data_IF_401816473351
#
_entry.id   IF_401816473351
#
_cell.length_a   1.000
_cell.length_b   1.000
_cell.length_c   1.000
_cell.angle_alpha   90.00
_cell.angle_beta   90.00
_cell.angle_gamma   90.00
#
_symmetry.space_group_name_H-M   'P 1'
#
loop_
_entity.id
_entity.type
_entity.pdbx_description
1 polymer ?
#
# COMPACT_ATOMS: atom_id res chain seq x y z
N UNK A 1 17.35 -26.15 20.44
CA UNK A 1 17.58 -25.30 22.31
C UNK A 1 16.69 -25.92 23.41
N UNK A 2 16.05 -27.38 24.09
CA UNK A 2 15.25 -27.67 24.48
C UNK A 2 15.34 -26.66 25.89
N UNK A 3 13.82 -25.65 26.32
CA UNK A 3 13.80 -25.41 27.48
C UNK A 3 13.60 -26.38 28.47
N UNK A 4 13.37 -26.49 29.69
CA UNK A 4 12.42 -27.20 30.52
C UNK A 4 11.46 -26.56 30.92
N UNK A 5 10.52 -26.94 31.64
CA UNK A 5 8.83 -25.94 31.74
C UNK A 5 8.96 -25.44 32.86
N UNK A 6 9.67 -25.32 34.02
CA UNK A 6 10.00 -24.46 34.86
C UNK A 6 10.62 -23.02 34.51
N UNK A 7 11.55 -23.28 33.58
CA UNK A 7 12.05 -22.29 32.72
C UNK A 7 11.06 -21.59 31.86
N UNK A 8 10.41 -21.98 31.05
CA UNK A 8 9.04 -21.30 30.31
C UNK A 8 8.53 -20.65 30.99
N UNK A 9 7.72 -21.36 32.14
CA UNK A 9 6.91 -20.75 32.82
C UNK A 9 7.75 -19.58 33.75
N UNK A 10 8.74 -19.74 33.90
CA UNK A 10 9.63 -18.11 34.26
C UNK A 10 9.45 -17.18 33.26
N UNK A 11 9.66 -17.71 32.16
CA UNK A 11 9.92 -16.69 30.99
C UNK A 11 8.45 -16.14 30.84
N UNK A 12 7.51 -16.75 30.51
CA UNK A 12 6.09 -16.63 30.72
C UNK A 12 5.54 -15.65 31.52
N UNK A 13 6.20 -15.75 32.79
CA UNK A 13 5.75 -14.81 33.74
C UNK A 13 6.33 -13.82 33.60
N UNK A 14 7.65 -13.86 33.00
CA UNK A 14 8.33 -12.94 32.80
C UNK A 14 7.37 -11.84 32.10
N UNK A 15 7.32 -12.21 30.71
CA UNK A 15 7.29 -11.37 29.77
C UNK A 15 5.70 -10.86 29.81
N UNK A 16 4.77 -11.73 30.68
CA UNK A 16 3.45 -11.09 31.30
C UNK A 16 3.57 -9.95 32.02
N UNK A 17 5.02 -9.76 32.81
CA UNK A 17 5.23 -8.56 33.91
C UNK A 17 5.72 -7.49 33.08
N UNK A 18 6.43 -7.43 32.16
CA UNK A 18 7.02 -6.47 31.06
C UNK A 18 6.01 -5.98 29.92
N UNK A 19 4.91 -6.84 29.74
CA UNK A 19 3.94 -6.66 29.09
C UNK A 19 3.10 -5.29 29.76
N UNK A 20 2.92 -5.34 30.35
CA UNK A 20 1.71 -5.14 31.38
C UNK A 20 2.62 -3.58 31.66
N UNK A 21 4.17 -3.62 32.04
CA UNK A 21 4.89 -2.30 31.82
C UNK A 21 4.65 -1.42 30.70
N UNK A 22 4.15 -2.13 29.55
CA UNK A 22 4.25 -1.40 28.17
C UNK A 22 5.56 -1.74 27.37
N UNK A 23 6.52 -2.57 28.19
CA UNK A 23 7.99 -2.97 27.31
C UNK A 23 7.58 -4.12 26.33
N UNK A 24 6.94 -3.77 25.67
CA UNK A 24 6.49 -4.97 24.33
C UNK A 24 8.04 -5.16 24.19
N UNK A 25 9.12 -5.00 23.61
CA UNK A 25 10.53 -5.81 23.18
C UNK A 25 10.66 -6.90 23.99
N UNK A 26 10.80 -6.15 25.66
CA UNK A 26 11.00 -7.23 26.31
C UNK A 26 10.43 -8.49 26.62
N UNK A 27 9.10 -8.38 26.66
CA UNK A 27 7.99 -9.12 26.84
C UNK A 27 7.82 -10.61 25.37
N UNK A 28 8.00 -9.44 24.36
CA UNK A 28 8.62 -10.16 22.57
C UNK A 28 9.71 -11.19 23.19
N UNK A 29 10.70 -10.95 23.52
CA UNK A 29 12.12 -11.24 23.64
C UNK A 29 11.59 -13.09 24.32
N UNK A 30 11.23 -12.55 26.03
CA UNK A 30 10.55 -13.97 27.18
C UNK A 30 9.68 -14.63 26.14
N UNK A 31 8.43 -14.28 25.24
CA UNK A 31 7.59 -15.22 24.59
C UNK A 31 8.63 -15.94 23.81
N UNK A 32 9.23 -15.21 22.88
CA UNK A 32 10.05 -16.05 21.76
C UNK A 32 10.66 -16.68 21.98
N UNK A 33 11.56 -16.58 23.52
CA UNK A 33 12.55 -17.83 23.81
C UNK A 33 11.76 -19.09 24.73
N UNK A 34 10.12 -18.87 24.92
CA UNK A 34 9.64 -19.59 25.62
C UNK A 34 8.91 -20.41 25.15
N UNK A 35 8.52 -19.98 23.31
CA UNK A 35 8.08 -20.65 22.00
C UNK A 35 6.33 -20.71 22.70
N UNK A 36 5.90 -19.21 23.04
CA UNK A 36 4.68 -19.10 23.62
C UNK A 36 4.18 -18.55 23.01
N UNK A 37 3.65 -19.04 21.63
CA UNK A 37 2.28 -18.45 20.58
C UNK A 37 1.67 -17.24 21.30
N UNK A 38 1.16 -18.04 22.51
CA UNK A 38 0.12 -16.53 22.60
C UNK A 38 0.23 -15.54 23.54
N UNK A 39 1.47 -15.34 23.76
CA UNK A 39 2.35 -14.40 24.33
C UNK A 39 2.81 -13.52 23.03
N UNK A 40 2.98 -14.21 21.89
CA UNK A 40 3.59 -13.83 20.73
C UNK A 40 1.82 -12.86 19.69
N UNK A 41 1.14 -13.47 19.95
CA UNK A 41 -0.24 -12.97 19.23
C UNK A 41 -0.86 -12.39 20.24
N UNK A 42 -0.94 -12.02 21.54
CA UNK A 42 -0.99 -10.78 22.32
C UNK A 42 -0.24 -9.25 21.75
N UNK A 43 1.37 -10.10 21.19
CA UNK A 43 2.38 -9.38 21.09
C UNK A 43 1.45 -8.53 19.65
N UNK A 44 1.47 -8.85 18.61
CA UNK A 44 0.46 -9.11 17.34
C UNK A 44 -0.70 -8.12 17.57
N UNK A 45 -1.67 -8.20 18.28
CA UNK A 45 -2.99 -7.64 18.65
C UNK A 45 -2.65 -6.60 19.22
N UNK A 46 -1.71 -6.06 20.04
CA UNK A 46 -1.39 -4.63 20.69
C UNK A 46 -0.93 -3.90 19.27
N UNK A 47 -0.11 -4.11 18.15
CA UNK A 47 0.66 -3.75 17.15
C UNK A 47 -0.06 -3.39 16.32
N UNK A 48 -1.34 -4.15 16.07
CA UNK A 48 -2.80 -4.20 15.13
C UNK A 48 -3.76 -3.27 15.87
N UNK A 49 -3.79 -3.14 17.38
CA UNK A 49 -4.88 -2.27 17.83
C UNK A 49 -4.70 -0.94 18.64
N UNK A 50 -3.45 -1.00 19.31
CA UNK A 50 -3.33 0.01 20.19
C UNK A 50 -2.10 0.66 19.25
N UNK A 51 -1.01 -0.07 18.54
CA UNK A 51 0.11 0.52 17.46
C UNK A 51 -0.57 1.08 16.10
N UNK A 52 -1.69 0.58 15.94
CA UNK A 52 -2.25 0.66 14.22
C UNK A 52 -0.94 0.21 13.34
N UNK A 53 -0.21 -0.59 13.53
CA UNK A 53 1.02 -1.04 12.92
C UNK A 53 0.24 -2.25 12.09
N UNK A 54 -0.37 -2.44 11.16
CA UNK A 54 -0.79 -3.89 10.69
C UNK A 54 0.30 -4.44 10.03
N UNK A 55 1.47 -3.98 9.39
CA UNK A 55 2.27 -4.35 8.69
C UNK A 55 3.24 -5.30 9.92
N UNK A 56 3.71 -5.22 10.86
CA UNK A 56 3.98 -5.87 12.22
C UNK A 56 2.96 -6.64 12.44
N UNK A 57 1.85 -6.19 12.72
CA UNK A 57 1.04 -7.61 13.20
C UNK A 57 0.83 -8.80 12.23
N UNK A 58 0.79 -8.30 10.84
CA UNK A 58 0.56 -9.20 9.84
C UNK A 58 2.02 -10.17 9.86
N UNK A 59 3.12 -9.46 10.18
CA UNK A 59 4.32 -10.41 10.00
C UNK A 59 4.58 -11.18 11.42
N UNK A 60 3.53 -11.06 12.64
CA UNK A 60 3.85 -11.91 13.57
C UNK A 60 2.80 -12.59 13.71
N UNK A 61 1.46 -12.99 13.09
CA UNK A 61 0.17 -13.60 12.67
C UNK A 61 0.70 -14.87 11.93
N UNK A 62 1.78 -14.50 10.85
CA UNK A 62 2.56 -14.95 9.72
C UNK A 62 3.94 -15.91 10.67
N UNK A 63 4.16 -15.21 11.41
CA UNK A 63 5.31 -15.70 12.26
C UNK A 63 4.92 -17.24 13.04
N UNK A 64 3.79 -17.09 13.79
CA UNK A 64 2.78 -17.58 14.42
C UNK A 64 2.29 -19.17 13.56
N UNK A 65 1.52 -18.65 12.26
CA UNK A 65 1.22 -19.64 11.59
C UNK A 65 2.30 -20.71 10.51
N UNK A 66 3.92 -20.28 10.57
CA UNK A 66 4.38 -20.64 10.50
C UNK A 66 5.19 -22.02 11.35
N UNK A 67 5.63 -21.33 12.79
CA UNK A 67 6.33 -21.68 13.86
C UNK A 67 5.22 -22.87 14.53
N UNK A 68 3.66 -22.41 14.81
CA UNK A 68 2.98 -23.32 15.42
C UNK A 68 2.56 -24.09 15.24
N UNK A 69 3.19 -25.38 15.04
CA UNK A 69 2.68 -26.85 14.08
C UNK A 69 1.29 -27.51 14.84
N UNK A 70 0.82 -27.46 15.98
CA UNK A 70 0.21 -28.17 16.26
C UNK A 70 -0.54 -28.09 17.77
N UNK A 71 -0.95 -26.60 18.24
CA UNK A 71 -2.03 -26.08 18.99
C UNK A 71 -2.88 -25.03 18.00
N UNK A 72 -3.81 -24.67 18.79
CA UNK A 72 -5.11 -23.90 18.39
C UNK A 72 -4.46 -22.26 18.10
N UNK A 73 -3.66 -21.86 18.53
CA UNK A 73 -3.23 -20.43 18.03
C UNK A 73 -2.51 -20.21 16.60
N UNK A 74 -2.49 -21.45 15.85
CA UNK A 74 -2.04 -21.54 14.64
C UNK A 74 -3.52 -21.24 13.71
N UNK A 75 -4.66 -21.48 14.21
CA UNK A 75 -5.91 -21.13 13.23
C UNK A 75 -6.49 -19.53 13.49
N UNK A 76 -6.35 -19.38 15.06
CA UNK A 76 -5.99 -18.13 15.39
C UNK A 76 -5.55 -17.11 14.74
N UNK A 77 -4.28 -16.91 14.83
CA UNK A 77 -3.32 -15.98 13.92
C UNK A 77 -3.70 -16.51 12.25
N UNK A 78 -4.19 -17.28 11.86
CA UNK A 78 -4.36 -17.64 10.36
C UNK A 78 -5.63 -16.68 10.13
N UNK A 79 -6.71 -16.25 11.10
CA UNK A 79 -7.70 -15.99 10.98
C UNK A 79 -7.92 -14.52 10.88
N UNK A 80 -7.18 -14.19 12.05
CA UNK A 80 -6.55 -12.46 12.09
C UNK A 80 -5.82 -12.22 10.71
N UNK A 81 -4.67 -13.09 10.23
CA UNK A 81 -4.30 -12.61 8.91
C UNK A 81 -4.71 -12.22 7.93
N UNK A 82 -5.92 -13.45 7.77
CA UNK A 82 -6.78 -13.42 6.59
C UNK A 82 -7.52 -12.20 6.54
N UNK A 83 -8.31 -11.47 7.85
CA UNK A 83 -8.87 -10.20 7.89
C UNK A 83 -8.11 -9.35 7.95
N UNK A 84 -7.38 -8.78 7.88
CA UNK A 84 -6.46 -7.89 7.86
C UNK A 84 -5.53 -7.80 6.82
N UNK A 85 -5.48 -9.08 5.79
CA UNK A 85 -5.13 -9.27 4.56
C UNK A 85 -6.35 -8.26 3.41
N UNK A 86 -7.42 -9.01 3.83
CA UNK A 86 -9.02 -8.64 2.89
C UNK A 86 -9.40 -7.22 3.41
N UNK A 87 -8.77 -6.48 4.67
CA UNK A 87 -9.20 -5.19 4.87
C UNK A 87 -7.90 -4.07 3.94
N UNK A 88 -6.54 -4.60 4.01
CA UNK A 88 -5.83 -4.47 2.60
C UNK A 88 -6.32 -4.57 1.63
N UNK A 89 -6.47 -5.54 1.35
CA UNK A 89 -7.22 -5.31 -0.48
C UNK A 89 -8.12 -4.88 -0.46
N UNK A 90 -9.15 -4.48 0.28
CA UNK A 90 -10.63 -3.58 0.32
C UNK A 90 -9.82 -2.05 0.22
N UNK A 91 -8.93 -1.52 0.62
CA UNK A 91 -8.37 -0.07 0.45
C UNK A 91 -7.64 0.24 -0.88
N UNK A 92 -6.85 -0.91 -1.29
CA UNK A 92 -6.04 -0.75 -2.42
C UNK A 92 -7.33 -1.22 -3.78
N UNK A 93 -8.03 -1.53 -3.54
CA UNK A 93 -9.21 -1.84 -4.70
C UNK A 93 -9.81 -0.38 -4.96
N UNK A 94 -10.22 0.07 -3.64
CA UNK A 94 -10.96 1.35 -3.47
C UNK A 94 -10.01 2.50 -4.45
N UNK A 95 -8.62 2.83 -3.56
CA UNK A 95 -7.45 3.67 -4.41
C UNK A 95 -7.22 3.38 -5.79
N UNK A 96 -7.29 2.38 -6.04
CA UNK A 96 -7.60 1.43 -8.00
C UNK A 96 -8.18 2.65 -8.84
N UNK A 97 -9.47 2.18 -8.19
CA UNK A 97 -10.83 2.93 -8.44
C UNK A 97 -11.19 4.37 -8.70
N UNK A 98 -10.55 4.98 -7.56
CA UNK A 98 -10.57 6.16 -7.19
C UNK A 98 -9.30 6.69 -8.69
N UNK A 99 -8.19 6.08 -9.08
CA UNK A 99 -7.08 5.92 -9.91
C UNK A 99 -8.56 6.16 -11.73
N UNK A 100 -9.05 5.26 -11.43
CA UNK A 100 -9.72 4.86 -12.42
C UNK A 100 -10.96 6.09 -12.97
N UNK A 101 -11.18 6.45 -12.18
CA UNK A 101 -12.50 7.70 -12.12
C UNK A 101 -11.68 8.90 -11.89
N UNK A 102 -10.83 8.96 -11.59
CA UNK A 102 -9.67 10.32 -11.72
C UNK A 102 -9.15 10.37 -13.19
N UNK A 103 -9.05 9.25 -13.57
CA UNK A 103 -8.18 9.29 -15.04
C UNK A 103 -9.33 9.31 -16.27
N UNK A 104 -10.74 8.33 -16.36
CA UNK A 104 -11.72 8.73 -16.68
C UNK A 104 -12.22 10.50 -16.80
N UNK A 105 -12.48 10.86 -15.75
CA UNK A 105 -13.09 12.36 -15.47
C UNK A 105 -11.85 13.19 -16.05
N UNK A 106 -10.36 13.15 -16.37
CA UNK A 106 -9.54 13.65 -16.74
C UNK A 106 -9.28 13.48 -18.40
N UNK A 107 -9.49 12.30 -19.08
CA UNK A 107 -9.85 11.90 -20.56
C UNK A 107 -10.80 12.25 -20.91
N UNK A 108 -12.38 12.29 -20.28
CA UNK A 108 -13.46 12.91 -20.65
C UNK A 108 -13.46 14.24 -20.99
N UNK A 109 -12.32 14.94 -20.03
CA UNK A 109 -12.46 16.24 -20.41
C UNK A 109 -11.58 16.96 -20.93
N UNK A 110 -10.52 16.51 -21.61
CA UNK A 110 -9.48 16.40 -22.56
C UNK A 110 -10.12 15.93 -23.69
N UNK A 111 -11.05 14.92 -23.57
CA UNK A 111 -11.73 14.90 -25.26
C UNK A 111 -13.02 15.95 -25.35
N UNK A 112 -13.23 16.01 -24.86
CA UNK A 112 -14.20 17.38 -24.71
C UNK A 112 -13.57 18.79 -25.21
N UNK A 113 -12.15 19.55 -24.50
CA UNK A 113 -11.60 20.05 -24.92
C UNK A 113 -10.83 20.14 -25.86
N UNK A 114 -10.26 19.11 -26.98
CA UNK A 114 -9.87 18.97 -27.57
C UNK A 114 -10.51 18.95 -29.17
N UNK A 115 -11.73 18.53 -28.90
CA UNK A 115 -13.00 18.55 -29.53
C UNK A 115 -13.55 19.61 -29.81
N UNK A 116 -13.59 20.69 -28.81
CA UNK A 116 -13.75 21.85 -29.15
C UNK A 116 -12.91 22.87 -29.50
N UNK A 117 -11.90 22.54 -29.18
CA UNK A 117 -10.92 23.36 -29.82
C UNK A 117 -10.08 22.87 -31.85
N UNK A 118 -11.15 21.84 -31.98
CA UNK A 118 -10.47 21.53 -33.56
C UNK A 118 -12.09 21.88 -34.00
N UNK A 119 -13.12 22.07 -33.56
CA UNK A 119 -15.00 22.55 -34.23
C UNK A 119 -14.41 23.81 -34.25
N UNK A 120 -13.82 24.73 -33.29
CA UNK A 120 -13.42 26.26 -33.26
C UNK A 120 -12.73 26.72 -33.85
N UNK A 121 -10.81 25.70 -34.15
CA UNK A 121 -10.16 25.51 -35.49
C UNK A 121 -10.68 25.33 -36.74
N UNK A 122 -12.14 24.44 -37.14
CA UNK A 122 -12.40 24.28 -38.66
C UNK A 122 -13.51 25.64 -38.64
N UNK A 123 -13.99 25.92 -37.80
CA UNK A 123 -14.93 27.27 -38.00
C UNK A 123 -14.46 28.46 -38.12
N UNK A 124 -13.15 28.61 -37.82
CA UNK A 124 -12.48 29.73 -37.72
C UNK A 124 -11.62 29.49 -39.57
N UNK A 125 -11.27 28.73 -39.94
CA UNK A 125 -10.58 28.03 -41.24
C UNK A 125 -11.60 27.88 -42.51
N UNK A 126 -13.15 28.37 -41.97
CA UNK A 126 -13.89 28.19 -42.87
C UNK A 126 -14.43 29.74 -43.36
N UNK A 127 -14.33 30.83 -42.68
CA UNK A 127 -14.48 32.08 -42.56
C UNK A 127 -13.49 32.27 -43.29
N UNK A 128 -12.70 32.66 -43.44
CA UNK A 128 -11.51 33.18 -43.99
C UNK A 128 -10.18 32.02 -44.86
N UNK A 129 -10.37 31.90 -45.85
CA UNK A 129 -9.24 31.01 -46.71
C UNK A 129 -7.81 31.56 -47.11
N UNK A 130 -7.84 32.65 -46.65
CA UNK A 130 -6.58 33.45 -46.99
C UNK A 130 -5.83 33.04 -45.46
N UNK A 131 -6.02 33.04 -44.92
CA UNK A 131 -4.95 32.80 -43.09
C UNK A 131 -4.87 31.34 -43.80
N UNK A 132 -5.22 29.87 -44.12
CA UNK A 132 -4.34 29.24 -44.14
C UNK A 132 -2.69 28.76 -44.95
N UNK A 133 -3.18 29.84 -46.04
CA UNK A 133 -1.65 29.98 -46.84
C UNK A 133 -0.52 31.18 -45.83
N UNK A 134 -0.74 31.60 -45.31
CA UNK A 134 -0.22 32.20 -43.63
C UNK A 134 0.42 31.69 -42.58
N UNK A 135 -0.05 30.98 -42.11
CA UNK A 135 0.53 29.71 -41.33
C UNK A 135 1.20 29.05 -41.86
N UNK A 136 1.10 28.25 -42.99
CA UNK A 136 2.10 26.96 -43.48
C UNK A 136 3.06 28.12 -44.13
N UNK A 137 3.19 28.83 -44.49
CA UNK A 137 4.37 29.87 -44.72
C UNK A 137 5.37 29.78 -43.74
N UNK A 138 5.13 30.45 -42.45
CA UNK A 138 5.61 30.48 -41.02
C UNK A 138 6.53 29.47 -40.64
N UNK A 139 5.77 28.12 -40.75
CA UNK A 139 6.58 27.22 -40.32
C UNK A 139 8.00 26.75 -40.99
N UNK A 140 7.64 26.99 -42.47
CA UNK A 140 9.37 26.22 -43.14
C UNK A 140 10.13 26.89 -43.38
N UNK A 141 10.24 28.51 -42.61
CA UNK A 141 11.47 28.87 -42.44
C UNK A 141 11.87 29.20 -41.15
N UNK A 142 11.14 27.95 -39.68
CA UNK A 142 11.91 27.99 -38.06
C UNK A 142 12.80 26.70 -38.17
N UNK A 143 12.51 25.89 -39.41
CA UNK A 143 13.38 24.91 -39.32
C UNK A 143 14.72 24.43 -40.16
N UNK A 144 14.90 25.38 -40.44
CA UNK A 144 16.43 25.70 -40.98
C UNK A 144 17.80 25.91 -39.46
N UNK A 145 17.19 26.82 -38.55
CA UNK A 145 18.26 27.39 -37.98
C UNK A 145 19.00 26.35 -36.66
N UNK A 146 17.94 25.38 -36.46
CA UNK A 146 18.39 24.25 -35.14
C UNK A 146 19.38 22.82 -35.33
N UNK A 147 19.97 22.85 -36.97
CA UNK A 147 21.23 22.13 -37.06
C UNK A 147 22.21 23.16 -37.20
N UNK A 148 23.14 23.29 -36.16
CA UNK A 148 24.67 23.52 -35.86
C UNK A 148 24.73 23.45 -34.39
N UNK A 149 25.77 22.49 -34.16
CA UNK A 149 27.25 22.07 -33.34
C UNK A 149 26.80 22.97 -32.05
N UNK A 150 26.64 21.96 -31.16
CA UNK A 150 27.94 21.41 -30.22
C UNK A 150 27.91 20.20 -29.69
#
# INVERSE_FOLDING_TARGET
MKINDSTRSTLIRKGNELFNKKDIEGAYRCYLTASYFGGIEKIADYYNFDKKNIIKAMQLYKFILKEDSNLGGNVRAKQKLDILAQSVVKVLRKWLKEDETYNNSKDNNINNEDKILKENKDKIFEKNPNIKKAVFKKINSADNDNIKTV
#
